data_IF_746950254659
#
_entry.id   IF_746950254659
#
_cell.length_a   1.000
_cell.length_b   1.000
_cell.length_c   1.000
_cell.angle_alpha   90.00
_cell.angle_beta   90.00
_cell.angle_gamma   90.00
#
_symmetry.space_group_name_H-M   'P 1'
#
loop_
_entity.id
_entity.type
_entity.pdbx_description
1 polymer ?
#
# COMPACT_ATOMS: atom_id res chain seq x y z
N UNK A 1 17.44 -42.43 -0.51
CA UNK A 1 16.37 -41.77 -1.11
C UNK A 1 16.40 -40.09 -0.85
N UNK A 2 17.14 -39.34 -1.15
CA UNK A 2 16.80 -38.08 -0.74
C UNK A 2 15.68 -37.47 -0.47
N UNK A 3 15.46 -37.26 0.70
CA UNK A 3 13.80 -36.13 1.10
C UNK A 3 14.81 -35.08 0.32
N UNK A 4 14.13 -34.78 -1.17
CA UNK A 4 14.12 -33.05 -1.67
C UNK A 4 13.28 -32.72 -1.00
N UNK A 5 13.79 -31.24 -0.72
CA UNK A 5 12.78 -30.70 0.16
C UNK A 5 11.88 -29.98 -0.08
N UNK A 6 10.70 -29.18 -0.16
CA UNK A 6 9.72 -28.72 -0.79
C UNK A 6 9.71 -27.64 -2.10
N UNK A 7 11.15 -27.10 -1.99
CA UNK A 7 11.49 -26.27 -2.88
C UNK A 7 11.90 -26.97 -3.87
N UNK A 8 12.50 -27.71 -3.87
CA UNK A 8 12.88 -29.00 -5.15
C UNK A 8 12.01 -29.23 -5.96
N UNK A 9 10.83 -30.08 -4.56
CA UNK A 9 9.09 -30.51 -5.46
C UNK A 9 8.42 -29.45 -6.31
N UNK A 10 8.33 -28.30 -6.13
CA UNK A 10 7.66 -27.20 -6.39
C UNK A 10 9.02 -26.74 -8.01
N UNK A 11 10.22 -26.92 -7.93
CA UNK A 11 10.41 -26.47 -9.09
C UNK A 11 10.52 -27.38 -10.61
N UNK A 12 10.18 -28.92 -9.64
CA UNK A 12 10.30 -29.99 -10.50
C UNK A 12 8.70 -30.00 -10.81
N UNK A 13 7.19 -29.54 -10.20
CA UNK A 13 6.37 -29.15 -11.06
C UNK A 13 6.31 -28.31 -11.91
N UNK A 14 6.92 -26.77 -11.30
CA UNK A 14 6.58 -25.79 -12.35
C UNK A 14 7.39 -26.07 -13.67
N UNK A 15 8.50 -27.18 -13.90
CA UNK A 15 8.92 -27.24 -14.61
C UNK A 15 8.22 -28.35 -15.96
N UNK A 16 7.30 -29.28 -15.20
CA UNK A 16 6.37 -29.96 -15.71
C UNK A 16 4.97 -29.38 -16.49
N UNK A 17 4.75 -28.36 -15.85
CA UNK A 17 3.67 -27.01 -16.52
C UNK A 17 4.17 -26.01 -17.38
N UNK A 18 5.27 -25.71 -17.33
CA UNK A 18 5.93 -24.80 -18.18
C UNK A 18 6.18 -26.00 -19.84
N UNK A 19 6.41 -26.91 -20.01
CA UNK A 19 6.41 -27.98 -20.83
C UNK A 19 5.72 -28.14 -21.88
N UNK A 20 4.22 -27.38 -21.65
CA UNK A 20 3.23 -27.22 -22.41
C UNK A 20 2.19 -26.11 -22.20
N UNK A 21 1.47 -25.28 -23.47
CA UNK A 21 0.92 -24.25 -23.41
C UNK A 21 -0.50 -25.09 -22.98
N UNK A 22 -1.22 -23.94 -22.34
CA UNK A 22 -2.71 -24.00 -21.53
C UNK A 22 -3.73 -24.40 -23.02
N UNK A 23 -4.89 -25.17 -22.46
CA UNK A 23 -5.33 -25.35 -23.61
C UNK A 23 -6.86 -23.99 -23.73
N UNK A 24 -6.48 -22.90 -22.91
CA UNK A 24 -7.19 -21.41 -23.30
C UNK A 24 -6.35 -20.43 -22.18
N UNK A 25 -6.51 -19.08 -23.00
CA UNK A 25 -6.09 -18.14 -22.51
C UNK A 25 -6.69 -18.36 -20.65
N UNK A 26 -8.09 -18.55 -20.25
CA UNK A 26 -8.47 -18.69 -19.21
C UNK A 26 -7.74 -19.81 -18.35
N UNK A 27 -7.65 -20.64 -18.99
CA UNK A 27 -7.06 -22.22 -18.46
C UNK A 27 -5.91 -22.39 -17.39
N UNK A 28 -6.23 -23.10 -16.40
CA UNK A 28 -4.78 -23.15 -15.72
C UNK A 28 -4.20 -24.55 -15.75
N UNK A 29 -2.63 -24.77 -16.25
CA UNK A 29 -2.37 -26.47 -16.05
C UNK A 29 -2.27 -25.93 -14.61
N UNK A 30 -2.88 -27.07 -14.01
CA UNK A 30 -2.59 -27.70 -12.50
C UNK A 30 -1.74 -28.98 -12.49
N UNK A 31 -1.14 -28.69 -10.78
CA UNK A 31 -0.58 -30.46 -10.00
C UNK A 31 -0.62 -30.13 -8.61
N UNK A 32 -1.28 -31.10 -8.61
CA UNK A 32 -1.48 -31.43 -7.16
C UNK A 32 0.10 -31.72 -6.45
N UNK A 33 0.09 -30.95 -4.98
CA UNK A 33 1.43 -31.23 -4.53
C UNK A 33 0.95 -32.06 -3.39
N UNK A 34 2.47 -32.76 -2.05
CA UNK A 34 2.07 -33.66 -1.56
C UNK A 34 1.59 -33.30 0.05
N UNK A 35 1.38 -31.99 0.14
CA UNK A 35 0.37 -31.10 1.08
C UNK A 35 -1.02 -31.25 1.12
N UNK A 36 -1.47 -32.70 2.02
CA UNK A 36 -2.54 -32.32 1.86
C UNK A 36 -3.40 -31.77 2.98
N UNK A 37 -4.48 -30.99 2.90
CA UNK A 37 -5.45 -30.52 3.67
C UNK A 37 -6.74 -30.95 4.16
N UNK A 38 -7.67 -30.38 4.98
CA UNK A 38 -8.83 -30.79 4.95
C UNK A 38 -9.72 -30.79 4.18
N UNK A 39 -9.18 -29.80 2.84
CA UNK A 39 -10.06 -29.12 2.12
C UNK A 39 -9.60 -30.09 0.65
N UNK A 40 -8.71 -31.04 0.84
CA UNK A 40 -8.21 -31.44 -0.47
C UNK A 40 -6.32 -30.99 -0.23
N UNK A 41 -5.84 -31.12 -1.72
CA UNK A 41 -4.56 -31.09 -1.41
C UNK A 41 -4.00 -29.55 -2.20
N UNK A 42 -2.96 -29.16 -1.37
CA UNK A 42 -2.35 -28.20 -2.02
C UNK A 42 -1.87 -28.12 -3.41
N UNK A 43 -2.22 -27.19 -4.26
CA UNK A 43 -1.54 -27.23 -5.89
C UNK A 43 -1.09 -26.29 -6.14
N UNK A 44 -0.19 -26.41 -7.55
CA UNK A 44 0.73 -25.60 -8.19
C UNK A 44 -0.41 -25.39 -9.35
N UNK A 45 0.09 -24.29 -9.91
CA UNK A 45 -0.63 -24.11 -11.43
C UNK A 45 0.03 -22.92 -11.72
N UNK A 46 -0.10 -23.17 -13.53
CA UNK A 46 0.68 -22.03 -14.67
C UNK A 46 -0.50 -21.47 -15.61
N UNK A 47 -0.54 -20.05 -15.86
CA UNK A 47 -1.82 -19.84 -16.40
C UNK A 47 -0.82 -19.70 -17.97
N UNK A 48 -2.07 -19.27 -18.90
CA UNK A 48 -1.24 -18.82 -20.29
C UNK A 48 -0.40 -17.68 -20.72
N UNK A 49 -0.16 -16.56 -19.63
CA UNK A 49 1.24 -16.05 -19.67
C UNK A 49 2.14 -16.11 -18.80
N UNK A 50 2.45 -17.81 -18.18
CA UNK A 50 3.44 -18.23 -17.80
C UNK A 50 3.42 -18.09 -16.32
N UNK A 51 2.58 -17.25 -15.92
CA UNK A 51 3.06 -16.86 -14.02
C UNK A 51 2.20 -18.04 -13.53
N UNK A 52 3.28 -17.50 -12.52
CA UNK A 52 3.15 -19.53 -11.16
C UNK A 52 2.05 -19.16 -10.54
N UNK A 53 1.32 -20.35 -10.28
CA UNK A 53 0.40 -19.99 -9.03
C UNK A 53 0.43 -20.78 -7.80
N UNK A 54 -0.14 -20.81 -6.64
CA UNK A 54 0.25 -21.49 -5.40
C UNK A 54 -1.18 -21.02 -4.78
N UNK A 55 -2.30 -22.47 -5.11
CA UNK A 55 -3.40 -23.00 -4.96
C UNK A 55 -3.59 -23.54 -3.90
N UNK A 56 -4.21 -22.73 -2.85
CA UNK A 56 -4.51 -23.23 -1.19
C UNK A 56 -5.98 -23.45 -1.08
N UNK A 57 -6.47 -24.91 -0.58
CA UNK A 57 -8.03 -25.31 -0.76
C UNK A 57 -8.79 -24.31 -0.27
N UNK A 58 -9.48 -24.20 -0.10
CA UNK A 58 -10.78 -23.59 0.58
C UNK A 58 -12.16 -24.11 1.14
N UNK A 59 -12.30 -24.29 2.47
CA UNK A 59 -13.78 -24.33 3.01
C UNK A 59 -14.80 -24.10 2.54
N UNK A 60 -16.13 -24.69 2.21
CA UNK A 60 -17.30 -23.59 1.91
C UNK A 60 -17.46 -22.32 2.05
N UNK A 61 -17.82 -21.45 1.55
CA UNK A 61 -17.78 -20.52 1.76
C UNK A 61 -16.94 -19.43 2.72
N UNK A 62 -15.54 -19.95 2.72
CA UNK A 62 -14.31 -19.30 3.28
C UNK A 62 -14.06 -18.21 2.06
N UNK A 63 -13.27 -16.99 2.89
CA UNK A 63 -12.92 -15.86 2.22
C UNK A 63 -11.57 -15.56 2.38
N UNK A 64 -10.95 -15.12 1.43
CA UNK A 64 -9.55 -14.61 1.57
C UNK A 64 -9.78 -13.12 1.93
N UNK A 65 -9.02 -12.72 2.94
CA UNK A 65 -8.95 -11.68 3.02
C UNK A 65 -8.80 -10.59 1.83
N UNK A 66 -8.74 -9.52 2.17
CA UNK A 66 -8.48 -7.85 1.20
C UNK A 66 -6.78 -7.87 1.65
N UNK A 67 -5.86 -8.42 0.42
CA UNK A 67 -4.87 -7.72 0.75
C UNK A 67 -4.80 -6.47 -0.54
N UNK A 68 -4.30 -5.29 -0.36
CA UNK A 68 -3.47 -4.60 -1.39
C UNK A 68 -2.07 -5.57 -2.54
N UNK A 69 -2.52 -5.94 -3.64
CA UNK A 69 -2.38 -6.57 -4.45
C UNK A 69 -0.91 -5.73 -4.61
N UNK A 70 0.03 -6.51 -4.12
CA UNK A 70 1.51 -5.51 -4.35
C UNK A 70 1.87 -5.68 -6.27
N UNK A 71 2.77 -5.16 -6.81
CA UNK A 71 3.14 -5.24 -8.18
C UNK A 71 3.90 -6.45 -8.46
N UNK A 72 4.32 -7.28 -7.82
CA UNK A 72 4.66 -8.63 -7.82
C UNK A 72 4.07 -9.48 -7.49
N UNK A 73 3.00 -9.76 -6.45
CA UNK A 73 2.38 -10.72 -5.69
C UNK A 73 0.86 -10.10 -5.55
N UNK A 74 -0.28 -11.12 -5.87
CA UNK A 74 -1.47 -11.18 -6.03
C UNK A 74 -2.38 -11.95 -4.98
N UNK A 75 -3.14 -11.92 -4.20
CA UNK A 75 -3.93 -13.09 -3.37
C UNK A 75 -5.22 -12.65 -4.24
N UNK A 76 -5.63 -13.73 -4.21
CA UNK A 76 -6.94 -13.63 -4.29
C UNK A 76 -8.70 -15.07 -4.15
N UNK A 77 -9.39 -14.83 -4.25
CA UNK A 77 -9.87 -16.02 -4.13
C UNK A 77 -10.40 -16.53 -5.60
N UNK A 78 -9.92 -17.65 -6.41
CA UNK A 78 -10.36 -18.53 -7.25
C UNK A 78 -11.03 -19.56 -7.47
N UNK A 79 -12.52 -19.42 -8.15
CA UNK A 79 -13.02 -20.94 -8.01
C UNK A 79 -12.26 -21.70 -9.24
N UNK A 80 -11.87 -22.65 -9.54
CA UNK A 80 -11.27 -23.46 -10.47
C UNK A 80 -12.28 -25.20 -10.45
N UNK A 81 -12.88 -25.60 -12.09
CA UNK A 81 -13.41 -26.42 -12.40
C UNK A 81 -12.82 -26.93 -13.41
N UNK A 82 -13.25 -28.18 -13.03
CA UNK A 82 -12.92 -29.40 -13.91
C UNK A 82 -13.67 -30.56 -14.28
N UNK A 83 -13.78 -31.46 -14.78
CA UNK A 83 -14.61 -32.06 -15.47
C UNK A 83 -15.12 -33.10 -14.04
N UNK A 84 -14.40 -32.82 -12.92
CA UNK A 84 -14.91 -34.17 -11.72
C UNK A 84 -15.16 -33.19 -10.88
N UNK A 85 -14.55 -32.25 -10.88
CA UNK A 85 -14.38 -31.32 -9.80
C UNK A 85 -14.56 -29.49 -9.48
N UNK A 86 -15.28 -29.30 -8.48
CA UNK A 86 -15.37 -27.58 -8.89
C UNK A 86 -15.26 -27.21 -7.06
N UNK A 87 -13.86 -26.05 -7.28
CA UNK A 87 -13.28 -26.10 -5.61
C UNK A 87 -12.55 -24.29 -5.81
N UNK A 88 -12.74 -24.14 -4.53
CA UNK A 88 -12.58 -22.72 -4.57
C UNK A 88 -10.77 -22.89 -4.12
N UNK A 89 -10.15 -21.96 -4.32
CA UNK A 89 -8.56 -21.79 -3.75
C UNK A 89 -8.15 -20.07 -3.13
N UNK A 90 -7.94 -20.00 -2.51
CA UNK A 90 -6.93 -18.84 -2.26
C UNK A 90 -5.56 -19.22 -3.01
N UNK A 91 -5.46 -18.29 -4.63
CA UNK A 91 -4.89 -18.41 -5.12
C UNK A 91 -3.48 -17.21 -5.24
N UNK A 92 -2.21 -17.44 -4.60
CA UNK A 92 -0.88 -16.51 -4.57
C UNK A 92 -0.40 -16.68 -5.88
N UNK A 93 -0.26 -15.59 -6.61
CA UNK A 93 0.18 -15.37 -7.87
C UNK A 93 1.25 -14.91 -7.79
N UNK A 94 2.28 -15.26 -8.64
CA UNK A 94 3.37 -14.18 -9.08
C UNK A 94 2.75 -13.72 -10.32
N UNK A 95 3.03 -12.22 -10.05
CA UNK A 95 2.56 -11.10 -11.52
C UNK A 95 4.09 -11.14 -12.68
N UNK A 96 4.71 -11.31 -11.71
CA UNK A 96 6.09 -11.13 -12.51
C UNK A 96 7.43 -12.33 -12.82
N UNK A 97 7.02 -12.70 -13.76
CA UNK A 97 8.43 -14.20 -13.76
C UNK A 97 9.98 -13.73 -13.80
N UNK A 98 10.41 -12.39 -13.26
CA UNK A 98 11.85 -12.14 -12.93
C UNK A 98 11.79 -12.80 -11.56
N UNK A 99 10.72 -12.67 -10.54
CA UNK A 99 10.76 -13.11 -9.45
C UNK A 99 10.71 -14.73 -9.11
N UNK A 100 10.35 -15.50 -10.15
CA UNK A 100 10.03 -16.91 -9.85
C UNK A 100 10.80 -17.95 -9.11
N UNK A 101 11.74 -17.55 -9.19
CA UNK A 101 12.90 -18.33 -7.85
C UNK A 101 12.52 -17.59 -6.44
N UNK A 102 12.20 -16.36 -6.28
CA UNK A 102 12.30 -16.11 -4.85
C UNK A 102 10.55 -16.49 -4.40
N UNK A 103 9.64 -16.49 -5.65
CA UNK A 103 7.99 -16.85 -5.48
C UNK A 103 7.98 -18.40 -5.26
N UNK A 104 9.00 -18.97 -5.63
CA UNK A 104 9.53 -20.36 -5.55
C UNK A 104 9.72 -20.99 -3.65
N UNK A 105 10.69 -19.94 -3.33
CA UNK A 105 11.23 -19.93 -1.61
C UNK A 105 9.83 -19.46 -1.14
N UNK A 106 8.88 -18.38 -1.36
CA UNK A 106 7.41 -18.28 -0.86
C UNK A 106 6.86 -18.89 -0.20
N UNK A 107 6.84 -19.80 -1.34
CA UNK A 107 5.90 -21.39 -1.61
C UNK A 107 6.34 -22.39 -0.70
N UNK A 108 7.30 -22.75 -0.80
CA UNK A 108 8.07 -23.86 0.28
C UNK A 108 7.54 -23.20 1.85
N UNK A 109 7.98 -21.96 1.85
CA UNK A 109 7.72 -21.56 3.25
C UNK A 109 6.13 -21.57 3.71
N UNK A 110 5.02 -21.52 2.63
CA UNK A 110 4.20 -21.37 2.88
C UNK A 110 3.54 -23.01 2.83
N UNK A 111 4.02 -23.81 2.13
CA UNK A 111 3.87 -25.10 2.13
C UNK A 111 4.34 -25.72 3.72
N UNK A 112 5.76 -25.71 3.97
CA UNK A 112 6.29 -25.65 5.51
C UNK A 112 4.56 -24.89 6.50
N UNK A 113 4.55 -23.58 6.69
CA UNK A 113 3.47 -23.72 7.61
C UNK A 113 1.89 -24.43 7.21
N UNK A 114 1.51 -24.63 5.89
CA UNK A 114 0.35 -25.42 6.11
C UNK A 114 0.51 -26.48 6.79
N UNK A 115 1.66 -27.55 6.75
CA UNK A 115 1.82 -28.49 6.54
C UNK A 115 1.48 -28.65 8.36
N UNK A 116 1.80 -27.50 9.14
CA UNK A 116 2.12 -27.92 10.46
C UNK A 116 0.30 -27.29 11.23
N UNK A 117 -0.33 -26.94 10.40
CA UNK A 117 -1.92 -26.29 10.47
C UNK A 117 -3.11 -27.32 9.61
N UNK A 118 -2.55 -27.81 9.43
CA UNK A 118 -3.37 -28.84 7.71
C UNK A 118 -5.08 -28.70 8.40
N UNK A 119 -5.56 -28.55 9.35
CA UNK A 119 -6.86 -28.29 9.39
C UNK A 119 -7.47 -27.06 9.28
N UNK A 120 -6.55 -25.54 9.04
CA UNK A 120 -6.83 -24.14 8.75
C UNK A 120 -5.13 -23.98 7.68
N UNK A 121 -5.75 -24.62 6.61
CA UNK A 121 -4.03 -24.24 5.78
C UNK A 121 -4.75 -22.29 5.06
N UNK A 122 -5.42 -22.11 5.15
CA UNK A 122 -5.47 -20.43 4.97
C UNK A 122 -4.68 -19.35 5.86
N UNK A 123 -4.73 -19.98 6.98
CA UNK A 123 -3.99 -19.77 8.32
C UNK A 123 -2.81 -19.67 7.88
N UNK A 124 -2.15 -20.81 7.86
CA UNK A 124 -0.53 -21.66 7.24
C UNK A 124 -0.34 -20.15 6.84
N UNK A 125 -0.85 -20.22 5.28
CA UNK A 125 -0.51 -19.27 4.27
C UNK A 125 -0.86 -17.68 4.70
N UNK A 126 -1.22 -17.18 5.72
CA UNK A 126 -1.45 -15.88 6.10
C UNK A 126 -0.16 -15.90 7.10
N UNK A 127 0.28 -16.65 8.17
CA UNK A 127 1.30 -16.67 8.83
C UNK A 127 2.62 -17.06 7.53
N UNK A 128 2.80 -17.28 7.14
CA UNK A 128 4.26 -17.28 6.13
C UNK A 128 3.86 -16.16 5.71
N UNK A 129 3.46 -15.39 4.53
CA UNK A 129 2.68 -14.14 4.39
C UNK A 129 3.46 -12.95 5.36
N UNK A 130 2.44 -12.83 5.91
CA UNK A 130 3.15 -11.70 6.86
C UNK A 130 4.54 -11.94 7.93
N UNK A 131 5.06 -13.24 7.62
CA UNK A 131 6.62 -13.56 8.53
C UNK A 131 7.63 -12.62 7.40
N UNK A 132 6.77 -13.30 6.01
CA UNK A 132 7.99 -12.55 4.79
C UNK A 132 7.85 -11.15 4.30
N UNK A 133 6.37 -10.63 4.87
CA UNK A 133 6.32 -9.15 4.68
C UNK A 133 7.07 -8.75 6.04
N UNK A 134 7.07 -8.78 7.36
CA UNK A 134 7.50 -8.74 8.65
C UNK A 134 9.61 -8.38 7.86
N UNK A 135 9.81 -9.70 7.31
CA UNK A 135 11.36 -9.66 7.00
C UNK A 135 11.62 -8.44 5.83
N UNK A 136 10.50 -8.93 4.61
CA UNK A 136 10.89 -7.41 3.36
C UNK A 136 10.31 -6.20 4.13
N UNK A 137 9.80 -6.01 4.96
CA UNK A 137 9.30 -4.78 5.69
C UNK A 137 10.74 -3.61 6.35
N UNK A 138 11.51 -4.88 6.68
CA UNK A 138 12.61 -4.18 7.14
C UNK A 138 14.19 -4.28 6.01
N UNK A 139 13.38 -3.53 4.70
CA UNK A 139 14.27 -3.51 3.21
C UNK A 139 13.77 -2.82 1.59
N UNK A 140 13.21 -1.55 2.60
CA UNK A 140 12.89 -0.65 1.35
C UNK A 140 14.62 -0.47 1.01
N UNK A 141 14.73 -0.45 -0.40
CA UNK A 141 15.51 0.76 -1.11
C UNK A 141 15.49 2.06 -0.74
N UNK A 142 16.49 2.68 -0.48
CA UNK A 142 16.53 4.15 -0.35
C UNK A 142 15.53 4.88 -1.25
N UNK A 143 14.62 5.99 -0.24
CA UNK A 143 13.65 6.45 -0.59
C UNK A 143 13.93 6.91 -2.28
N UNK A 144 13.14 6.50 -3.26
CA UNK A 144 13.37 7.21 -4.42
C UNK A 144 12.82 8.87 -4.47
N UNK A 145 12.92 9.42 -5.91
CA UNK A 145 13.11 11.07 -5.46
C UNK A 145 11.45 11.49 -5.42
N UNK A 146 10.55 10.55 -5.84
CA UNK A 146 8.81 10.73 -5.84
C UNK A 146 8.79 10.38 -4.22
N UNK A 147 9.21 9.36 -3.23
CA UNK A 147 9.11 9.43 -2.20
C UNK A 147 9.78 10.08 -0.92
N UNK A 148 10.59 10.76 -1.59
CA UNK A 148 11.28 11.86 -0.82
C UNK A 148 10.66 13.06 -0.77
N UNK A 149 10.18 13.72 -1.82
CA UNK A 149 9.00 14.71 -2.12
C UNK A 149 7.91 14.84 -1.42
N UNK A 150 7.24 13.52 -1.49
CA UNK A 150 6.14 12.74 -0.87
C UNK A 150 6.04 12.89 0.82
N UNK A 151 7.44 12.38 1.91
CA UNK A 151 7.75 12.68 2.84
C UNK A 151 8.26 13.81 3.00
N UNK A 152 8.57 14.81 2.26
CA UNK A 152 9.28 16.21 2.56
C UNK A 152 7.91 16.99 2.36
N UNK A 153 7.10 17.33 1.71
CA UNK A 153 5.23 17.77 2.13
C UNK A 153 4.81 16.77 2.76
N UNK A 154 4.85 15.79 2.98
CA UNK A 154 4.40 15.74 4.83
C UNK A 154 4.92 15.96 5.75
N UNK A 155 6.16 15.94 5.73
CA UNK A 155 6.68 16.87 7.29
C UNK A 155 6.69 18.19 7.28
N UNK A 156 6.11 18.79 6.10
CA UNK A 156 6.23 20.47 6.45
C UNK A 156 4.70 20.53 6.81
N UNK A 157 3.43 19.42 6.63
CA UNK A 157 2.75 19.71 7.32
C UNK A 157 2.70 19.71 8.64
N UNK A 158 3.46 18.14 8.75
CA UNK A 158 3.73 17.91 10.38
C UNK A 158 4.41 19.12 11.27
N UNK A 159 5.35 19.91 10.61
CA UNK A 159 6.18 21.43 11.13
C UNK A 159 4.62 22.55 11.79
N UNK A 160 4.39 22.42 10.39
CA UNK A 160 2.88 23.29 10.67
C UNK A 160 2.10 23.01 12.15
N UNK A 161 1.65 21.55 12.18
CA UNK A 161 1.19 20.73 13.05
C UNK A 161 1.96 20.92 14.07
N UNK A 162 3.51 20.99 14.55
CA UNK A 162 4.10 20.82 15.85
C UNK A 162 4.77 22.45 16.49
N UNK A 163 4.43 23.44 15.96
CA UNK A 163 4.08 25.05 15.96
C UNK A 163 3.10 25.37 16.61
N UNK A 164 1.93 24.16 16.77
CA UNK A 164 0.78 24.60 17.47
C UNK A 164 1.11 24.05 18.85
N UNK A 165 1.50 22.56 18.43
CA UNK A 165 1.48 21.42 19.72
C UNK A 165 2.47 20.44 19.66
N UNK A 166 3.40 20.68 20.65
CA UNK A 166 4.98 19.71 20.45
C UNK A 166 4.20 18.12 20.41
N UNK A 167 3.46 17.79 21.10
CA UNK A 167 2.46 16.64 20.78
C UNK A 167 1.65 16.00 19.78
N UNK A 168 2.09 17.18 18.62
CA UNK A 168 1.25 16.87 17.40
C UNK A 168 1.77 15.49 16.81
N UNK A 169 3.00 15.12 16.67
CA UNK A 169 3.68 13.95 15.89
C UNK A 169 2.45 12.72 16.12
N UNK A 170 1.69 12.71 17.40
CA UNK A 170 0.44 11.71 17.39
C UNK A 170 -0.38 11.67 16.59
N UNK A 171 -0.62 13.01 15.26
CA UNK A 171 -1.83 13.09 14.34
C UNK A 171 -1.24 12.49 13.23
N UNK A 172 0.18 12.15 13.00
CA UNK A 172 0.54 11.59 11.67
C UNK A 172 0.47 10.37 11.44
N UNK A 173 -0.53 9.83 10.75
CA UNK A 173 -0.51 8.42 10.60
C UNK A 173 -0.35 7.73 9.36
N UNK A 174 0.06 8.74 8.58
CA UNK A 174 0.23 8.14 6.83
C UNK A 174 1.77 7.10 7.02
N UNK A 175 2.53 7.13 8.02
CA UNK A 175 3.68 5.94 7.89
C UNK A 175 2.99 4.39 8.65
N UNK A 176 1.98 4.59 9.48
CA UNK A 176 1.52 3.44 9.88
C UNK A 176 0.16 2.84 8.74
N UNK A 177 0.42 3.19 7.65
CA UNK A 177 -0.96 2.88 6.96
C UNK A 177 -2.14 3.10 6.99
N UNK A 178 -2.40 4.13 7.56
CA UNK A 178 -3.50 5.11 7.37
C UNK A 178 -4.58 5.59 6.62
N UNK A 179 -5.83 5.59 6.29
CA UNK A 179 -6.47 6.28 5.29
C UNK A 179 -5.78 7.50 5.16
N UNK A 180 -6.14 8.37 6.04
CA UNK A 180 -5.35 9.62 5.69
C UNK A 180 -3.70 10.04 6.26
N UNK A 181 -2.77 10.64 5.96
CA UNK A 181 -1.69 10.82 6.25
C UNK A 181 -1.86 11.76 7.88
N UNK A 182 -2.18 12.44 8.06
CA UNK A 182 -2.91 13.01 9.50
C UNK A 182 -4.25 13.02 9.63
N UNK A 183 -4.38 12.53 10.94
CA UNK A 183 -6.04 12.44 11.23
C UNK A 183 -5.59 12.75 12.48
N UNK A 184 -6.98 13.18 13.65
CA UNK A 184 -8.01 13.31 14.45
C UNK A 184 -9.37 12.60 14.60
N UNK A 185 -9.93 12.83 15.79
CA UNK A 185 -11.26 12.27 16.31
C UNK A 185 -12.25 12.97 14.89
N UNK A 186 -12.07 14.12 14.56
CA UNK A 186 -12.75 14.93 13.64
C UNK A 186 -12.28 15.27 12.45
N UNK A 187 -10.93 15.66 12.47
CA UNK A 187 -10.88 16.09 11.01
C UNK A 187 -9.52 15.20 10.97
N UNK A 188 -9.02 15.75 9.51
CA UNK A 188 -7.91 14.96 8.99
C UNK A 188 -7.82 15.39 7.49
N UNK A 189 -5.96 15.23 7.42
CA UNK A 189 -5.40 16.11 6.16
C UNK A 189 -4.89 15.07 5.43
N UNK A 190 -5.00 15.10 3.92
CA UNK A 190 -4.46 14.11 2.89
C UNK A 190 -3.06 14.80 2.65
N UNK A 191 -1.92 14.39 2.27
CA UNK A 191 -0.77 15.15 1.47
C UNK A 191 -0.48 14.72 0.24
N UNK A 192 -0.48 15.66 -0.46
CA UNK A 192 0.22 15.33 -1.83
C UNK A 192 1.60 16.29 -2.50
N UNK A 193 2.61 15.98 -3.12
CA UNK A 193 3.28 16.63 -3.63
C UNK A 193 3.17 16.10 -4.90
N UNK A 194 3.68 17.36 -6.20
CA UNK A 194 3.74 16.98 -7.57
C UNK A 194 5.49 18.01 -7.69
N UNK A 195 6.20 16.83 -8.27
CA UNK A 195 7.68 17.53 -8.71
C UNK A 195 7.57 17.87 -9.97
N UNK A 196 6.17 18.10 -10.79
CA UNK A 196 5.87 18.49 -12.03
C UNK A 196 5.93 19.83 -12.10
N UNK A 197 6.25 20.76 -13.75
CA UNK A 197 6.70 21.84 -13.84
C UNK A 197 5.24 22.36 -14.15
N UNK A 198 4.51 22.01 -14.59
CA UNK A 198 3.07 22.52 -14.70
C UNK A 198 1.81 21.71 -14.34
N UNK A 199 0.67 21.85 -14.41
CA UNK A 199 -0.52 21.40 -13.70
C UNK A 199 -0.88 20.73 -12.43
N UNK A 200 -1.85 21.06 -12.13
CA UNK A 200 -2.15 20.79 -10.57
C UNK A 200 -2.87 19.31 -10.60
N UNK A 201 -2.08 18.48 -10.82
CA UNK A 201 -2.66 17.31 -10.85
C UNK A 201 -2.56 16.17 -9.79
N UNK A 202 -3.74 15.77 -8.66
CA UNK A 202 -3.17 14.94 -8.01
C UNK A 202 -3.92 13.41 -8.01
N UNK A 203 -2.98 12.67 -8.11
CA UNK A 203 -3.40 10.71 -8.22
C UNK A 203 -4.12 10.32 -6.33
N UNK A 204 -5.23 9.78 -6.81
CA UNK A 204 -5.95 9.35 -6.00
C UNK A 204 -5.78 7.47 -6.08
N UNK A 205 -5.70 6.62 -4.97
CA UNK A 205 -5.76 5.66 -5.26
C UNK A 205 -6.58 5.05 -4.00
N UNK A 206 -7.79 4.79 -4.50
CA UNK A 206 -8.85 3.96 -4.02
C UNK A 206 -10.11 5.04 -3.28
N UNK A 207 -11.48 4.70 -3.57
CA UNK A 207 -12.32 5.36 -3.36
C UNK A 207 -12.78 5.93 -2.03
N UNK A 208 -11.84 5.29 -0.76
CA UNK A 208 -11.40 5.58 0.30
C UNK A 208 -10.38 6.64 0.60
N UNK A 209 -9.93 7.22 0.05
CA UNK A 209 -8.61 8.70 -0.04
C UNK A 209 -9.06 9.73 0.62
N UNK A 210 -10.12 10.24 -0.46
CA UNK A 210 -10.98 10.94 -0.19
C UNK A 210 -12.11 11.24 0.82
N UNK A 211 -12.41 10.30 1.16
CA UNK A 211 -13.72 10.28 2.17
C UNK A 211 -13.54 10.86 3.36
N UNK A 212 -14.15 11.88 4.09
CA UNK A 212 -14.34 12.78 5.56
C UNK A 212 -14.28 11.32 6.40
N UNK A 213 -13.70 11.68 7.53
CA UNK A 213 -13.62 11.05 9.10
C UNK A 213 -15.10 10.65 9.24
N UNK A 214 -15.98 10.37 9.84
CA UNK A 214 -17.18 10.02 10.36
C UNK A 214 -17.75 11.23 11.25
N UNK A 215 -18.63 12.21 10.78
CA UNK A 215 -18.94 13.47 10.85
C UNK A 215 -17.62 14.33 10.88
N UNK A 216 -16.87 14.14 10.37
CA UNK A 216 -15.60 15.34 10.62
C UNK A 216 -15.27 15.92 8.90
N UNK A 217 -14.43 16.45 9.32
CA UNK A 217 -13.55 17.57 8.17
C UNK A 217 -12.37 16.08 7.40
N UNK A 218 -12.19 16.53 6.38
CA UNK A 218 -11.20 16.01 5.14
C UNK A 218 -10.05 17.09 4.66
N UNK A 219 -9.48 17.70 4.48
CA UNK A 219 -8.43 18.91 3.58
C UNK A 219 -7.18 17.67 3.01
N UNK A 220 -7.21 18.39 1.71
CA UNK A 220 -6.09 17.93 0.75
C UNK A 220 -5.19 19.07 0.68
N UNK A 221 -3.80 18.84 0.99
CA UNK A 221 -2.56 19.69 1.14
C UNK A 221 -1.61 19.38 0.17
N UNK A 222 -2.22 19.99 -0.92
CA UNK A 222 -1.37 19.69 -2.34
C UNK A 222 0.12 21.23 -2.40
N UNK A 223 0.99 20.17 -2.36
CA UNK A 223 2.39 21.03 -2.98
C UNK A 223 2.86 20.73 -4.40
N UNK A 224 3.65 21.77 -4.34
CA UNK A 224 4.43 22.18 -5.46
C UNK A 224 6.41 21.91 -5.38
N UNK A 225 6.22 21.15 -5.22
CA UNK A 225 8.24 20.96 -4.85
C UNK A 225 8.71 20.98 -6.38
N UNK A 226 9.83 21.87 -6.40
CA UNK A 226 11.22 22.28 -7.26
C UNK A 226 12.30 21.54 -6.47
N UNK A 227 12.53 20.47 -7.42
CA UNK A 227 14.03 19.67 -6.61
C UNK A 227 15.40 20.99 -6.89
N UNK A 228 16.10 21.10 -6.12
CA UNK A 228 17.13 22.53 -6.70
C UNK A 228 18.71 22.10 -5.93
N UNK A 229 19.32 22.59 -6.93
CA UNK A 229 21.03 22.31 -6.53
C UNK A 229 21.84 22.96 -5.21
N UNK A 230 20.89 24.39 -4.75
CA UNK A 230 21.28 25.19 -3.89
C UNK A 230 19.81 26.11 -3.49
N UNK A 231 20.21 26.57 -2.19
CA UNK A 231 18.80 27.21 -2.10
C UNK A 231 17.50 26.64 -1.07
N UNK A 232 17.67 25.50 -1.67
CA UNK A 232 15.87 24.79 -1.12
C UNK A 232 16.64 24.15 0.58
N UNK A 233 15.27 24.18 1.06
CA UNK A 233 15.51 22.90 2.04
C UNK A 233 15.67 21.43 1.77
N UNK A 234 16.63 21.15 2.86
CA UNK A 234 17.18 19.41 2.37
C UNK A 234 16.43 19.21 3.38
N UNK A 235 15.95 17.52 2.64
CA UNK A 235 14.87 16.46 3.43
C UNK A 235 15.70 16.24 4.75
N UNK A 236 16.61 15.82 5.43
CA UNK A 236 17.58 15.72 6.41
C UNK A 236 17.67 17.28 7.48
N UNK A 237 17.83 18.37 7.01
CA UNK A 237 17.40 19.20 7.79
C UNK A 237 15.91 19.79 8.27
N UNK A 238 15.08 19.09 7.38
CA UNK A 238 13.63 19.27 7.89
C UNK A 238 12.86 17.73 8.67
N UNK A 239 13.83 16.93 8.57
CA UNK A 239 13.54 15.89 9.77
C UNK A 239 14.13 16.70 10.78
N UNK A 240 15.56 16.97 10.98
CA UNK A 240 15.91 17.58 12.43
C UNK A 240 15.14 18.61 12.84
N UNK A 241 14.68 19.30 12.10
CA UNK A 241 13.48 20.42 12.64
C UNK A 241 12.75 20.22 13.62
N UNK A 242 11.80 18.83 12.64
CA UNK A 242 10.78 18.13 12.84
C UNK A 242 10.95 17.93 14.46
N UNK A 243 12.16 16.62 14.56
CA UNK A 243 12.76 15.86 15.55
C UNK A 243 12.77 17.29 16.86
N UNK A 244 13.35 18.46 16.69
CA UNK A 244 13.73 19.29 17.82
C UNK A 244 12.00 20.00 18.01
N UNK A 245 11.39 19.88 17.25
CA UNK A 245 10.09 20.58 17.41
C UNK A 245 9.26 19.72 18.40
N UNK A 246 9.33 18.28 18.23
CA UNK A 246 8.82 17.27 19.06
C UNK A 246 8.84 17.38 20.44
N UNK A 247 7.92 16.71 21.29
CA UNK A 247 8.25 16.11 22.65
C UNK A 247 8.71 14.99 22.78
N UNK A 248 8.61 14.08 21.38
CA UNK A 248 8.90 12.57 21.62
C UNK A 248 9.78 12.05 20.37
N UNK A 249 11.07 12.64 20.51
CA UNK A 249 11.96 12.25 19.07
C UNK A 249 11.97 11.07 19.06
N UNK A 250 11.74 10.13 20.31
CA UNK A 250 11.77 8.68 19.71
C UNK A 250 10.43 8.11 18.99
N UNK A 251 9.30 8.56 19.36
CA UNK A 251 7.91 8.25 18.33
C UNK A 251 8.39 9.02 17.36
N UNK A 252 8.71 9.70 16.79
CA UNK A 252 8.87 10.77 15.49
C UNK A 252 9.80 9.68 14.72
N UNK A 253 10.97 9.51 15.16
CA UNK A 253 12.23 8.57 14.65
C UNK A 253 10.97 7.20 14.14
N UNK A 254 10.58 6.28 14.78
CA UNK A 254 9.70 5.53 14.87
C UNK A 254 8.73 5.89 13.22
N UNK A 255 8.45 6.80 13.58
CA UNK A 255 7.68 6.97 12.31
C UNK A 255 8.09 7.49 10.88
N UNK A 256 8.98 8.08 11.12
CA UNK A 256 10.05 8.31 10.05
C UNK A 256 10.82 6.64 8.97
N UNK A 257 11.39 6.10 10.19
CA UNK A 257 11.54 4.49 9.92
C UNK A 257 10.26 3.66 9.09
N UNK A 258 9.18 3.80 9.38
CA UNK A 258 7.90 3.21 9.15
C UNK A 258 7.73 4.10 7.62
N UNK A 259 8.09 5.08 7.64
CA UNK A 259 7.95 6.22 6.15
C UNK A 259 9.14 5.91 5.33
N UNK A 260 9.95 4.90 5.74
CA UNK A 260 11.47 4.69 4.79
C UNK A 260 12.61 5.79 5.09
N UNK A 261 12.51 6.41 6.06
CA UNK A 261 13.40 7.34 6.15
C UNK A 261 14.46 6.65 7.28
N UNK A 262 15.98 6.35 6.37
CA UNK A 262 17.24 5.48 7.09
C UNK A 262 18.28 6.34 7.67
N UNK A 263 18.65 6.24 8.69
CA UNK A 263 19.75 7.14 9.02
C UNK A 263 21.23 6.78 8.52
N UNK A 264 20.83 5.23 7.79
CA UNK A 264 22.21 5.03 6.50
C UNK A 264 22.45 5.75 5.61
N UNK A 265 20.70 6.39 4.80
CA UNK A 265 20.94 7.26 3.88
C UNK A 265 20.98 8.57 3.70
N UNK A 266 21.42 9.36 4.59
CA UNK A 266 21.68 10.52 5.29
C UNK A 266 22.49 11.39 4.48
N UNK A 267 23.58 10.56 3.86
CA UNK A 267 24.24 11.43 2.25
C UNK A 267 23.14 11.67 1.24
N UNK A 268 22.08 10.98 1.02
CA UNK A 268 21.12 11.28 -0.06
C UNK A 268 20.26 12.07 0.27
N UNK A 269 19.78 11.97 1.69
CA UNK A 269 18.84 13.42 2.45
C UNK A 269 19.47 14.52 2.16
N UNK A 270 20.92 14.65 2.62
CA UNK A 270 21.60 15.60 2.61
C UNK A 270 21.33 16.64 1.56
N UNK A 271 21.73 15.81 0.07
CA UNK A 271 21.48 16.13 -1.27
C UNK A 271 19.93 16.58 -1.71
N UNK A 272 18.87 16.18 -0.99
CA UNK A 272 17.79 15.94 -1.24
C UNK A 272 17.04 17.56 -0.95
N UNK A 273 17.33 18.15 -1.85
CA UNK A 273 16.73 19.98 -1.64
C UNK A 273 15.56 20.10 -2.58
N UNK A 274 14.29 20.53 -1.37
CA UNK A 274 13.52 21.03 -2.30
C UNK A 274 12.99 22.87 -2.28
N UNK A 275 12.87 23.22 -2.69
CA UNK A 275 12.05 24.78 -2.89
C UNK A 275 10.34 24.38 -2.82
N UNK A 276 9.77 24.98 -1.80
CA UNK A 276 7.93 25.47 -2.01
C UNK A 276 8.01 26.26 -3.00
N UNK A 277 7.18 25.80 -4.48
CA UNK A 277 6.73 27.14 -5.30
C UNK A 277 5.23 27.85 -5.02
N UNK A 278 4.27 26.16 -4.87
CA UNK A 278 3.05 26.75 -4.39
C UNK A 278 2.67 25.45 -3.48
N UNK A 279 2.00 25.83 -2.60
CA UNK A 279 1.23 25.60 -1.77
C UNK A 279 -0.75 25.66 -1.64
N UNK A 280 -1.17 24.83 -1.69
CA UNK A 280 -2.61 24.69 -1.63
C UNK A 280 -3.57 23.85 -1.11
N UNK A 281 -4.37 24.40 -0.18
CA UNK A 281 -4.93 23.50 0.47
C UNK A 281 -6.38 23.52 -0.22
N UNK A 282 -7.39 22.45 0.07
CA UNK A 282 -8.40 22.48 -0.85
C UNK A 282 -9.15 21.27 0.69
N UNK A 283 -10.97 21.98 0.83
CA UNK A 283 -11.68 21.36 1.64
C UNK A 283 -12.35 20.38 1.09
N UNK A 284 -12.29 19.19 1.84
CA UNK A 284 -12.62 17.44 0.27
C UNK A 284 -14.15 17.53 0.91
N UNK A 285 -14.82 18.39 0.00
CA UNK A 285 -16.42 17.96 0.15
C UNK A 285 -17.02 17.86 -0.76
N UNK A 286 -18.63 18.12 -0.79
CA UNK A 286 -19.79 17.50 -2.04
C UNK A 286 -18.90 18.01 -3.19
N UNK A 287 -18.28 19.51 -3.21
CA UNK A 287 -18.29 20.11 -4.18
C UNK A 287 -16.67 19.74 -4.76
N UNK A 288 -15.96 19.48 -3.89
CA UNK A 288 -14.53 19.10 -4.19
C UNK A 288 -14.70 17.92 -5.50
N UNK A 289 -14.16 17.52 -6.58
CA UNK A 289 -13.47 16.45 -7.28
C UNK A 289 -13.25 15.44 -6.48
N UNK A 290 -14.07 14.37 -6.62
CA UNK A 290 -13.49 12.82 -5.70
C UNK A 290 -14.79 11.80 -6.69
N UNK A 291 -14.21 10.94 -5.99
CA UNK A 291 -14.66 9.68 -6.36
C UNK A 291 -14.85 8.87 -4.95
N UNK A 292 -15.84 8.50 -4.44
CA UNK A 292 -16.69 7.58 -3.16
C UNK A 292 -17.30 6.41 -3.39
N UNK A 293 -17.02 5.55 -2.85
CA UNK A 293 -18.12 4.46 -3.09
C UNK A 293 -19.42 4.87 -2.93
N UNK A 294 -19.83 5.99 -1.86
CA UNK A 294 -21.41 6.39 -1.65
C UNK A 294 -22.03 7.45 -3.14
N UNK A 295 -21.04 7.92 -3.86
CA UNK A 295 -21.26 8.40 -5.07
C UNK A 295 -21.25 7.61 -5.80
N UNK A 296 -20.47 6.53 -6.35
CA UNK A 296 -20.52 5.37 -7.28
C UNK A 296 -22.12 4.66 -6.78
N UNK A 297 -22.45 4.27 -5.40
CA UNK A 297 -23.63 3.67 -5.28
C UNK A 297 -24.64 4.64 -5.77
N UNK A 298 -25.06 6.38 -5.28
CA UNK A 298 -25.95 6.96 -5.74
C UNK A 298 -26.39 6.96 -7.15
N UNK A 299 -24.77 6.73 -7.85
CA UNK A 299 -25.09 6.58 -9.61
C UNK A 299 -25.50 5.52 -9.89
N UNK A 300 -26.03 4.72 -9.20
CA UNK A 300 -26.68 3.18 -9.67
C UNK A 300 -25.47 2.25 -10.05
N UNK A 301 -24.07 2.22 -9.74
CA UNK A 301 -23.05 1.50 -9.57
C UNK A 301 -22.92 0.68 -8.80
N UNK A 302 -23.67 -0.21 -8.08
CA UNK A 302 -23.20 -1.44 -7.57
C UNK A 302 -22.42 -2.41 -7.63
N UNK A 303 -21.18 -2.10 -8.05
CA UNK A 303 -20.64 -3.17 -8.70
C UNK A 303 -19.40 -2.67 -7.48
N UNK A 304 -18.98 -3.62 -7.26
CA UNK A 304 -17.22 -4.04 -6.41
C UNK A 304 -16.31 -4.11 -7.58
N UNK A 305 -15.91 -2.44 -7.35
CA UNK A 305 -14.51 -2.27 -7.95
C UNK A 305 -13.43 -2.05 -6.87
N UNK A 306 -12.30 -2.70 -7.22
CA UNK A 306 -10.76 -2.34 -6.37
C UNK A 306 -10.28 -1.91 -7.56
N UNK A 307 -9.20 -1.84 -6.55
CA UNK A 307 -7.57 -0.92 -7.43
C UNK A 307 -8.04 0.24 -8.14
N UNK A 308 -9.46 1.09 -7.66
CA UNK A 308 -9.45 2.55 -8.46
C UNK A 308 -8.24 3.47 -8.10
N UNK A 309 -7.78 3.80 -9.28
CA UNK A 309 -6.91 4.94 -9.39
C UNK A 309 -7.30 5.90 -10.41
N UNK A 310 -7.32 7.10 -9.85
CA UNK A 310 -8.15 8.23 -10.77
C UNK A 310 -6.74 9.81 -10.31
N UNK A 311 -6.71 11.00 -11.48
CA UNK A 311 -6.23 11.44 -11.47
C UNK A 311 -7.45 12.82 -11.28
N UNK A 312 -6.79 13.38 -10.58
CA UNK A 312 -7.72 14.92 -10.12
C UNK A 312 -6.72 16.02 -11.04
N UNK A 313 -7.59 17.04 -11.62
CA UNK A 313 -7.46 18.48 -12.13
C UNK A 313 -7.97 19.15 -11.27
N UNK A 314 -6.64 19.94 -10.73
CA UNK A 314 -7.09 20.73 -9.79
C UNK A 314 -7.54 21.98 -10.70
N UNK A 315 -6.44 22.40 -11.78
CA UNK A 315 -6.79 23.58 -12.54
C UNK A 315 -7.80 23.93 -13.13
N UNK A 316 -9.18 22.83 -13.17
CA UNK A 316 -10.35 22.93 -13.47
C UNK A 316 -11.07 24.28 -12.84
N UNK A 317 -10.89 24.54 -11.43
CA UNK A 317 -11.45 25.78 -10.90
C UNK A 317 -12.90 25.11 -10.13
N UNK A 318 -13.42 24.18 -9.98
CA UNK A 318 -14.20 22.99 -9.41
C UNK A 318 -14.32 23.58 -7.91
N UNK A 319 -12.94 24.10 -7.26
CA UNK A 319 -13.38 24.18 -5.65
C UNK A 319 -11.69 25.23 -5.65
N UNK A 320 -12.15 26.08 -4.92
CA UNK A 320 -11.35 27.23 -4.57
C UNK A 320 -10.75 26.69 -3.07
N UNK A 321 -9.13 27.37 -3.75
CA UNK A 321 -8.17 26.84 -2.74
C UNK A 321 -8.80 27.34 -1.11
N UNK A 322 -8.86 27.18 -0.03
CA UNK A 322 -8.67 27.44 1.39
C UNK A 322 -7.95 28.66 1.65
N UNK A 323 -7.96 29.34 2.06
CA UNK A 323 -6.91 31.05 2.89
C UNK A 323 -6.42 30.57 3.76
N UNK A 324 -5.18 31.15 4.51
CA UNK A 324 -4.41 31.15 5.13
C UNK A 324 -5.06 30.62 6.30
N UNK A 325 -6.28 31.62 6.62
CA UNK A 325 -7.05 31.51 8.40
C UNK A 325 -8.02 29.95 8.67
N UNK A 326 -8.48 29.56 7.51
CA UNK A 326 -9.53 28.24 7.36
C UNK A 326 -8.16 27.10 7.57
N UNK A 327 -6.87 27.18 6.92
CA UNK A 327 -6.35 26.15 6.83
C UNK A 327 -5.94 26.04 8.34
N UNK A 328 -5.24 27.55 9.12
CA UNK A 328 -5.13 27.34 10.83
C UNK A 328 -6.09 26.73 11.01
N UNK A 329 -7.30 27.36 10.87
CA UNK A 329 -8.52 26.94 11.69
C UNK A 329 -8.57 25.24 11.41
N UNK A 330 -8.45 24.67 10.94
CA UNK A 330 -8.50 23.18 10.73
C UNK A 330 -7.63 21.99 11.36
N UNK A 331 -5.98 23.12 11.55
CA UNK A 331 -4.98 22.64 12.19
C UNK A 331 -5.27 22.83 13.41
N UNK A 332 -5.61 24.01 13.95
CA UNK A 332 -6.26 24.00 15.31
C UNK A 332 -7.32 22.78 15.90
N UNK A 333 -8.02 22.75 15.10
CA UNK A 333 -9.35 21.78 15.34
C UNK A 333 -8.30 20.17 15.23
N UNK A 334 -7.66 20.17 14.92
CA UNK A 334 -7.39 18.52 14.77
C UNK A 334 -6.07 18.41 15.94
N UNK A 335 -6.21 19.45 16.66
CA UNK A 335 -5.09 19.44 17.89
C UNK A 335 -6.09 19.54 19.00
N UNK A 336 -6.78 19.89 19.27
CA UNK A 336 -8.03 20.56 20.17
C UNK A 336 -8.93 18.77 19.96
N UNK A 337 -9.04 18.01 19.36
CA UNK A 337 -9.65 16.98 19.46
C UNK A 337 -8.94 15.64 18.79
N UNK A 338 -7.50 15.28 19.57
CA UNK A 338 -7.04 14.04 19.10
C UNK A 338 -8.01 12.79 19.45
N UNK A 339 -7.26 12.03 18.58
CA UNK A 339 -7.62 10.52 18.87
C UNK A 339 -7.71 9.72 20.37
#
# INVERSE_FOLDING_TARGET
MSDQGPRDELERHWRQLEAEPTSSERALRVSDLRVDTANGPVAVAVDASGCRHLLVPLESRQKVRRERSGPVLRLSGRPLESEKVYQNFADLMCMRRSFDGVFTTLCADVLQDISRIPTNPLKGLYFALDTWRTLLETSGGPLTDEQMAGLFAELLVLQQLLAISSSAHGLWRGPTGHRHDFSSAVAAVEVKASTATEGRRVRVHGLDQLDAPRGGTLDLAWFRLERVDTDGTALQRLVEQVLIAADDESAVLSLLSKAGYRAEDSGRYSEARFSVSEELWYQVDSGFPRLTYTMLESAGLMVRVEDVEYTIDLSSGASAPLSDDEVIRHLHTMIEEPV
#
